data_IF_556799663201
#
_entry.id   IF_556799663201
#
_cell.length_a   1.000
_cell.length_b   1.000
_cell.length_c   1.000
_cell.angle_alpha   90.00
_cell.angle_beta   90.00
_cell.angle_gamma   90.00
#
_symmetry.space_group_name_H-M   'P 1'
#
loop_
_entity.id
_entity.type
_entity.pdbx_description
1 polymer ?
#
# COMPACT_ATOMS: atom_id res chain seq x y z
N UNK A 1 -12.50 -3.01 -9.70
CA UNK A 1 -11.63 -3.14 -8.65
C UNK A 1 -12.00 -2.83 -7.49
N UNK A 2 -11.12 -3.97 -6.22
CA UNK A 2 -11.55 -3.76 -4.98
C UNK A 2 -11.93 -2.81 -4.02
N UNK A 3 -12.75 -1.95 -3.41
CA UNK A 3 -12.37 -1.08 -2.74
C UNK A 3 -12.18 -1.08 -1.40
N UNK A 4 -12.17 -2.82 -1.25
CA UNK A 4 -11.85 -3.41 0.20
C UNK A 4 -10.59 -3.54 0.96
N UNK A 5 -8.55 -2.87 -0.14
CA UNK A 5 -7.85 -3.53 0.43
C UNK A 5 -7.24 -2.06 0.04
N UNK A 6 -7.61 -0.71 1.12
CA UNK A 6 -6.94 -0.12 0.89
C UNK A 6 -5.34 0.12 1.61
N UNK A 7 -4.58 0.00 0.62
CA UNK A 7 -2.77 -0.02 0.97
C UNK A 7 -2.69 1.53 -0.03
N UNK A 8 -2.48 2.27 1.43
CA UNK A 8 -1.58 3.53 1.27
C UNK A 8 -0.45 3.68 0.80
N UNK A 9 0.47 4.61 0.35
CA UNK A 9 1.45 4.75 -0.44
C UNK A 9 1.88 6.16 -0.12
N UNK A 10 2.68 6.70 0.30
CA UNK A 10 3.73 7.61 0.97
C UNK A 10 4.58 8.35 -0.21
N UNK A 11 4.30 9.58 -0.59
CA UNK A 11 5.01 9.87 -1.44
C UNK A 11 5.37 11.66 -1.49
N UNK A 12 6.86 11.76 -1.46
CA UNK A 12 6.93 13.26 -1.63
C UNK A 12 7.91 13.42 -3.03
N UNK A 13 8.65 14.82 -3.27
CA UNK A 13 9.06 15.76 -3.88
C UNK A 13 8.23 15.22 -5.23
N UNK A 14 7.05 15.90 -4.87
CA UNK A 14 6.18 16.01 -6.03
C UNK A 14 5.89 17.10 -6.35
N UNK A 15 6.68 17.58 -7.42
CA UNK A 15 6.86 18.88 -8.13
C UNK A 15 5.34 19.42 -8.83
N UNK A 16 4.80 20.91 -8.93
CA UNK A 16 3.66 21.10 -9.81
C UNK A 16 3.69 21.12 -11.14
N UNK A 17 5.23 21.01 -11.78
CA UNK A 17 5.00 20.25 -13.00
C UNK A 17 4.80 18.68 -13.40
N UNK A 18 5.06 17.90 -12.14
CA UNK A 18 5.15 16.61 -11.97
C UNK A 18 3.42 16.32 -12.46
N UNK A 19 2.74 16.82 -12.11
CA UNK A 19 1.31 16.89 -12.75
C UNK A 19 0.61 16.60 -13.85
N UNK A 20 1.69 16.99 -15.15
CA UNK A 20 1.35 17.02 -16.24
C UNK A 20 1.64 15.36 -16.45
N UNK A 21 2.32 14.57 -15.64
CA UNK A 21 2.94 13.21 -16.36
C UNK A 21 2.81 12.45 -14.45
N UNK A 22 1.55 12.54 -13.88
CA UNK A 22 1.25 12.19 -12.53
C UNK A 22 0.85 10.65 -12.33
N UNK A 23 0.28 10.39 -13.71
CA UNK A 23 -0.22 8.91 -13.70
C UNK A 23 0.76 7.82 -14.47
N UNK A 24 1.43 8.38 -14.77
CA UNK A 24 3.15 7.54 -14.89
C UNK A 24 3.60 7.91 -13.57
N UNK A 25 4.07 8.79 -13.05
CA UNK A 25 4.86 8.13 -12.03
C UNK A 25 4.00 7.68 -10.46
N UNK A 26 2.37 7.41 -10.96
CA UNK A 26 1.79 6.97 -9.29
C UNK A 26 1.86 5.58 -10.21
N UNK A 27 2.04 5.21 -11.17
CA UNK A 27 2.34 3.72 -11.46
C UNK A 27 3.64 3.27 -10.94
N UNK A 28 4.80 3.99 -11.35
CA UNK A 28 5.50 3.36 -10.97
C UNK A 28 5.83 3.37 -9.44
N UNK A 29 5.16 4.26 -8.57
CA UNK A 29 5.65 4.29 -7.20
C UNK A 29 4.66 2.84 -7.00
N UNK A 30 3.49 2.70 -7.33
CA UNK A 30 2.81 1.22 -6.92
C UNK A 30 3.76 -0.02 -7.51
N UNK A 31 4.51 0.26 -8.49
CA UNK A 31 5.58 -1.02 -8.63
C UNK A 31 6.29 -0.82 -7.82
N UNK A 32 7.30 0.00 -7.23
CA UNK A 32 7.80 0.25 -6.31
C UNK A 32 7.52 -0.23 -4.87
N UNK A 33 6.15 -0.02 -4.55
CA UNK A 33 5.81 -0.19 -3.30
C UNK A 33 5.29 -1.85 -3.09
N UNK A 34 5.08 -2.17 -4.40
CA UNK A 34 4.83 -3.76 -4.54
C UNK A 34 6.09 -4.84 -4.24
N UNK A 35 7.19 -4.04 -5.26
CA UNK A 35 9.14 -4.69 -4.69
C UNK A 35 9.22 -4.95 -3.35
N UNK A 36 8.85 -3.84 -2.71
CA UNK A 36 9.26 -3.19 -1.37
C UNK A 36 8.47 -4.43 -0.31
N UNK A 37 7.35 -5.00 -1.14
CA UNK A 37 6.41 -5.69 -0.23
C UNK A 37 6.69 -7.29 -0.56
N UNK A 38 7.66 -7.41 -1.67
CA UNK A 38 8.61 -8.75 -1.86
C UNK A 38 8.29 -9.22 -3.13
N UNK A 39 6.83 -8.66 -3.78
CA UNK A 39 6.58 -9.01 -5.24
C UNK A 39 7.48 -9.25 -6.19
N UNK A 40 7.38 -10.31 -7.15
CA UNK A 40 8.24 -10.21 -8.43
C UNK A 40 7.58 -9.87 -9.66
N UNK A 41 8.42 -9.23 -10.31
CA UNK A 41 8.47 -8.58 -11.56
C UNK A 41 6.83 -9.06 -12.55
N UNK A 42 6.91 -10.37 -11.96
CA UNK A 42 5.92 -11.45 -12.91
C UNK A 42 4.43 -11.29 -12.14
N UNK A 43 4.88 -11.13 -10.88
CA UNK A 43 3.18 -10.61 -10.09
C UNK A 43 3.08 -9.31 -10.08
N UNK A 44 3.80 -8.20 -10.42
CA UNK A 44 3.43 -6.93 -10.61
C UNK A 44 2.80 -6.53 -11.79
N UNK A 45 3.47 -7.30 -12.77
CA UNK A 45 3.29 -7.04 -14.24
C UNK A 45 1.77 -7.67 -14.48
N UNK A 46 1.19 -9.05 -13.54
CA UNK A 46 0.13 -9.03 -13.79
C UNK A 46 -1.31 -8.90 -13.49
N UNK A 47 -0.39 -8.07 -11.92
CA UNK A 47 -1.40 -7.42 -10.94
C UNK A 47 -1.92 -5.94 -12.00
N UNK A 48 -0.84 -5.28 -12.15
CA UNK A 48 -1.21 -4.21 -13.52
C UNK A 48 -2.18 -4.64 -14.81
N UNK A 49 -1.41 -5.49 -15.24
CA UNK A 49 -2.60 -5.83 -16.45
C UNK A 49 -3.96 -6.25 -15.86
N UNK A 50 -4.29 -7.15 -14.84
CA UNK A 50 -5.62 -7.25 -14.44
C UNK A 50 -6.66 -6.02 -13.87
N UNK A 51 -5.57 -4.90 -13.82
CA UNK A 51 -6.22 -3.47 -12.90
C UNK A 51 -7.09 -2.50 -14.17
N UNK A 52 -6.53 -3.00 -15.53
CA UNK A 52 -6.68 -2.46 -16.19
C UNK A 52 -6.49 -0.83 -16.14
N UNK A 53 -7.39 0.56 -16.60
CA UNK A 53 -6.78 1.52 -16.51
C UNK A 53 -7.05 2.22 -15.30
N UNK A 54 -5.84 3.36 -15.32
CA UNK A 54 -5.98 4.24 -13.90
C UNK A 54 -6.83 5.17 -13.98
N UNK A 55 -7.88 5.39 -13.11
CA UNK A 55 -8.62 6.19 -12.34
C UNK A 55 -8.50 6.60 -11.17
N UNK A 56 -8.35 7.94 -11.56
CA UNK A 56 -8.11 9.10 -10.70
C UNK A 56 -9.39 9.73 -9.94
N UNK A 57 -9.39 9.81 -8.45
CA UNK A 57 -10.63 10.06 -7.97
C UNK A 57 -10.60 11.08 -6.91
N UNK A 58 -10.97 12.11 -6.43
CA UNK A 58 -10.71 12.46 -5.37
C UNK A 58 -11.47 11.66 -4.15
N UNK A 59 -10.79 11.97 -3.00
CA UNK A 59 -11.55 11.39 -1.98
C UNK A 59 -12.51 11.48 -1.12
N UNK A 60 -13.18 10.74 -1.07
CA UNK A 60 -14.87 11.30 -0.85
C UNK A 60 -14.99 10.54 0.56
N UNK A 61 -15.88 11.34 1.28
CA UNK A 61 -16.21 10.77 3.05
C UNK A 61 -15.69 10.73 3.90
N UNK A 62 -16.07 10.96 5.16
CA UNK A 62 -15.79 11.66 6.16
C UNK A 62 -14.39 10.95 6.76
N UNK A 63 -14.59 9.13 7.06
CA UNK A 63 -13.81 8.10 7.77
C UNK A 63 -12.66 8.68 6.73
N UNK A 64 -12.57 8.81 5.76
CA UNK A 64 -11.19 8.57 4.30
C UNK A 64 -10.33 9.63 4.68
N UNK A 65 -11.42 10.76 4.77
CA UNK A 65 -10.58 12.56 5.06
C UNK A 65 -9.95 12.31 6.39
N UNK A 66 -10.76 11.94 7.48
CA UNK A 66 -9.90 11.81 8.82
C UNK A 66 -8.96 10.76 8.38
N UNK A 67 -8.77 9.61 8.23
CA UNK A 67 -7.79 8.75 7.81
C UNK A 67 -6.59 10.07 7.28
N UNK A 68 -6.63 10.55 6.20
CA UNK A 68 -5.48 11.32 5.49
C UNK A 68 -4.86 12.13 6.28
N UNK A 69 -6.21 13.25 7.40
CA UNK A 69 -5.93 14.31 8.43
C UNK A 69 -4.88 13.60 9.20
N UNK A 70 -4.77 12.33 9.99
CA UNK A 70 -4.34 11.63 10.48
C UNK A 70 -2.30 11.28 10.07
N UNK A 71 -2.89 11.18 9.16
CA UNK A 71 -1.34 10.33 8.45
C UNK A 71 -0.62 11.89 7.91
N UNK A 72 -1.40 13.07 7.60
CA UNK A 72 -0.59 14.20 7.64
C UNK A 72 0.20 14.98 9.15
N UNK A 73 -0.52 14.71 9.98
CA UNK A 73 -0.29 15.30 11.06
C UNK A 73 0.89 14.08 11.65
N UNK A 74 0.47 13.08 11.65
CA UNK A 74 2.05 12.07 11.53
C UNK A 74 3.30 12.24 10.59
N UNK A 75 3.26 12.69 9.18
CA UNK A 75 4.14 13.05 8.79
C UNK A 75 5.18 14.42 9.32
N UNK A 76 4.72 15.06 9.84
CA UNK A 76 4.83 16.48 10.38
C UNK A 76 5.72 15.93 11.38
N UNK A 77 6.15 14.77 11.93
CA UNK A 77 6.65 14.22 12.79
C UNK A 77 8.49 13.21 12.07
N UNK A 78 7.97 13.08 10.83
CA UNK A 78 9.15 11.87 10.11
C UNK A 78 9.91 12.87 9.19
N UNK A 79 10.03 14.28 9.34
CA UNK A 79 10.61 15.45 9.25
C UNK A 79 12.06 14.69 8.40
N UNK A 80 13.44 14.68 9.36
CA UNK A 80 14.39 14.55 8.76
C UNK A 80 14.61 12.67 8.53
N UNK A 81 13.67 12.05 8.74
CA UNK A 81 13.79 10.72 8.72
C UNK A 81 13.07 10.64 7.25
N UNK A 82 12.25 11.31 6.49
CA UNK A 82 11.98 11.05 5.10
C UNK A 82 13.52 11.10 4.07
N UNK A 83 13.38 9.59 3.54
CA UNK A 83 14.02 9.48 2.03
C UNK A 83 14.52 10.43 1.16
N UNK A 84 15.51 11.49 1.43
CA UNK A 84 15.98 12.38 0.35
C UNK A 84 16.08 12.32 -1.10
N UNK A 85 15.33 12.50 -2.09
CA UNK A 85 15.57 12.34 -3.48
C UNK A 85 14.94 10.88 -4.42
N UNK A 86 14.34 10.71 -3.52
CA UNK A 86 13.23 9.25 -3.40
C UNK A 86 11.88 9.87 -3.02
N UNK A 87 10.84 9.50 -4.44
CA UNK A 87 9.82 9.71 -4.48
C UNK A 87 8.67 8.89 -3.39
N UNK A 88 9.66 7.14 -3.67
CA UNK A 88 8.53 6.56 -2.77
C UNK A 88 9.52 6.06 -1.16
N UNK A 89 8.49 6.67 -0.32
CA UNK A 89 8.70 7.12 1.01
C UNK A 89 8.45 5.24 1.86
N UNK A 90 9.09 4.32 1.90
CA UNK A 90 9.22 2.81 1.82
C UNK A 90 8.68 2.83 3.72
N UNK A 91 9.53 3.84 4.78
CA UNK A 91 9.08 3.11 5.78
C UNK A 91 8.14 3.78 6.52
N UNK A 92 7.72 5.41 6.03
CA UNK A 92 6.33 6.08 6.22
C UNK A 92 5.33 5.00 5.39
N UNK A 93 4.76 4.28 4.63
CA UNK A 93 4.05 3.58 4.07
C UNK A 93 3.75 2.65 4.88
N UNK A 94 4.91 2.01 5.09
CA UNK A 94 4.97 0.75 6.10
C UNK A 94 4.08 1.12 7.47
N UNK A 95 4.74 2.33 7.92
CA UNK A 95 4.10 2.82 9.32
C UNK A 95 2.46 3.23 9.20
N UNK A 96 2.39 3.85 7.83
CA UNK A 96 1.27 4.11 7.75
C UNK A 96 -0.35 2.79 7.54
N UNK A 97 0.55 1.74 7.17
CA UNK A 97 -0.02 0.59 6.39
C UNK A 97 -0.47 -0.30 7.75
N UNK A 98 0.58 -0.16 8.71
CA UNK A 98 0.33 -1.04 10.00
C UNK A 98 -0.36 -0.16 10.79
N UNK A 99 -0.22 0.85 11.13
CA UNK A 99 -0.15 1.62 12.52
C UNK A 99 -1.89 2.49 12.24
N UNK A 100 -2.06 2.95 10.78
CA UNK A 100 -3.21 4.15 10.65
C UNK A 100 -4.16 3.79 9.80
N UNK A 101 -3.87 2.74 8.77
CA UNK A 101 -4.76 2.40 7.68
C UNK A 101 -5.50 1.69 8.53
N UNK A 102 -7.06 1.94 8.60
CA UNK A 102 -7.92 0.39 8.71
C UNK A 102 -8.38 0.06 7.38
N UNK A 103 -8.29 -1.41 7.21
CA UNK A 103 -8.99 -1.80 5.92
C UNK A 103 -10.94 -2.10 6.23
N UNK A 104 -11.63 -1.22 5.32
CA UNK A 104 -12.99 -0.90 5.89
C UNK A 104 -13.87 -2.22 5.27
N UNK A 105 -13.07 -3.16 4.38
CA UNK A 105 -14.03 -4.07 4.07
C UNK A 105 -13.37 -5.44 4.54
N UNK A 106 -12.95 -5.44 5.32
CA UNK A 106 -12.77 -7.16 6.40
C UNK A 106 -13.16 -7.18 7.23
N UNK A 107 -13.85 -8.19 7.85
CA UNK A 107 -14.11 -8.36 9.47
C UNK A 107 -13.15 -9.13 10.45
N UNK A 108 -11.52 -9.03 9.93
CA UNK A 108 -10.86 -9.95 10.44
C UNK A 108 -9.93 -8.55 10.85
N UNK A 109 -9.13 -9.18 12.00
CA UNK A 109 -8.52 -7.91 12.42
C UNK A 109 -7.17 -8.83 11.45
N UNK A 110 -6.72 -7.10 10.66
CA UNK A 110 -4.75 -7.49 9.81
C UNK A 110 -4.68 -6.54 9.56
N UNK A 111 -3.40 -6.44 9.56
CA UNK A 111 -2.86 -5.13 9.33
C UNK A 111 -2.79 -5.02 6.97
N UNK A 112 -2.56 -3.61 7.39
CA UNK A 112 -3.38 -3.45 5.13
C UNK A 112 -2.41 -4.36 4.78
N UNK A 113 -1.22 -4.48 4.53
CA UNK A 113 -0.44 -5.47 3.89
C UNK A 113 -0.70 -6.47 4.05
N UNK A 114 -1.22 -7.16 5.08
CA UNK A 114 -1.52 -8.45 5.76
C UNK A 114 -3.05 -9.21 4.25
N UNK A 115 -3.72 -7.80 4.72
CA UNK A 115 -4.73 -7.95 3.57
C UNK A 115 -5.03 -7.70 2.29
N UNK A 116 -3.37 -7.13 1.57
CA UNK A 116 -3.31 -6.45 0.47
C UNK A 116 -2.94 -8.08 -0.22
N UNK A 117 -1.67 -8.87 0.42
CA UNK A 117 -1.32 -10.22 0.52
C UNK A 117 -2.46 -11.36 0.11
N UNK A 118 -3.60 -10.96 1.03
CA UNK A 118 -4.66 -11.58 0.68
C UNK A 118 -5.47 -11.73 -0.57
N UNK A 119 -5.46 -10.33 -0.92
CA UNK A 119 -6.00 -10.06 -2.15
C UNK A 119 -5.16 -10.33 -3.32
N UNK A 120 -3.72 -10.16 -3.12
CA UNK A 120 -3.17 -10.72 -4.49
C UNK A 120 -3.50 -12.62 -4.31
N UNK A 121 -3.31 -12.92 -3.44
CA UNK A 121 -3.58 -14.69 -3.67
C UNK A 121 -4.86 -14.97 -3.96
N UNK A 122 -5.80 -14.21 -3.93
CA UNK A 122 -7.36 -14.10 -4.18
C UNK A 122 -7.38 -14.13 -5.83
N UNK A 123 -6.77 -13.16 -6.11
CA UNK A 123 -6.70 -12.99 -7.39
C UNK A 123 -5.73 -13.65 -8.12
N UNK A 124 -5.33 -14.57 -7.12
CA UNK A 124 -4.13 -15.38 -8.19
C UNK A 124 -3.07 -15.20 -9.10
N UNK A 125 -2.80 -13.94 -8.06
CA UNK A 125 -1.27 -12.92 -8.57
C UNK A 125 -0.39 -12.98 -8.07
N UNK A 126 -0.14 -13.88 -6.23
CA UNK A 126 0.44 -14.13 -5.75
C UNK A 126 0.29 -16.12 -5.58
N UNK A 127 1.09 -16.53 -5.65
CA UNK A 127 0.70 -18.06 -4.77
C UNK A 127 0.46 -17.58 -3.59
N UNK A 128 -0.57 -18.57 -2.69
CA UNK A 128 -1.15 -18.95 -1.38
C UNK A 128 0.19 -19.48 -1.04
N UNK A 129 0.78 -18.96 0.35
CA UNK A 129 1.77 -18.81 1.62
C UNK A 129 1.43 -20.58 1.77
N UNK A 130 2.32 -21.51 1.97
CA UNK A 130 2.08 -22.47 2.58
C UNK A 130 1.73 -22.13 3.91
N UNK A 131 0.90 -22.68 4.92
CA UNK A 131 0.25 -22.21 5.98
C UNK A 131 1.90 -22.52 6.78
N UNK A 132 1.87 -21.65 7.71
CA UNK A 132 3.45 -21.12 8.19
C UNK A 132 3.02 -22.63 9.45
N UNK A 133 4.12 -23.45 9.91
CA UNK A 133 4.39 -24.33 11.02
C UNK A 133 3.87 -24.15 12.36
N UNK A 134 2.85 -24.30 12.72
CA UNK A 134 2.53 -23.93 14.08
C UNK A 134 3.03 -24.31 14.93
N UNK A 135 4.05 -23.13 15.35
CA UNK A 135 4.71 -23.62 16.50
C UNK A 135 3.71 -23.83 18.23
N UNK A 136 3.55 -25.54 18.61
CA UNK A 136 3.03 -25.42 19.81
C UNK A 136 3.90 -25.26 20.52
N UNK A 137 3.69 -24.09 21.50
CA UNK A 137 4.74 -23.59 22.59
C UNK A 137 3.91 -24.61 24.13
N UNK A 138 2.85 -25.61 23.73
CA UNK A 138 2.97 -26.56 24.59
C UNK A 138 3.54 -27.79 24.94
N UNK A 139 4.29 -27.62 23.93
CA UNK A 139 5.71 -29.01 23.45
C UNK A 139 7.21 -28.82 24.10
N UNK A 140 6.90 -27.70 25.16
CA UNK A 140 8.01 -27.34 25.84
C UNK A 140 7.51 -27.40 27.03
#
# INVERSE_FOLDING_TARGET
>A
MNVSSRYAIAMTDIESRDWNYYVVYIHNVICLAMRAEGYSESHISKYMQMSGDAKLTKTHGKKAVGGINSIATCIDFYGDALEKEVKYQRELSEYINRDICTPPGFKEFGYTNEIFQLDMERLGVAEKKKSAKIIDFRKY
#
